data_IF_914184153981
#
_entry.id   IF_914184153981
#
_cell.length_a   1.000
_cell.length_b   1.000
_cell.length_c   1.000
_cell.angle_alpha   90.00
_cell.angle_beta   90.00
_cell.angle_gamma   90.00
#
_symmetry.space_group_name_H-M   'P 1'
#
loop_
_entity.id
_entity.type
_entity.pdbx_description
1 polymer ?
#
# COMPACT_ATOMS: atom_id res chain seq x y z
N UNK A 1 -21.87 -1.25 -15.91
CA UNK A 1 -21.46 -2.79 -16.12
C UNK A 1 -20.31 -2.56 -16.39
N UNK A 2 -19.12 -3.20 -15.08
CA UNK A 2 -17.54 -3.69 -15.70
C UNK A 2 -17.45 -4.51 -16.56
N UNK A 3 -16.18 -3.71 -16.92
CA UNK A 3 -15.52 -5.00 -18.29
C UNK A 3 -14.63 -6.21 -17.36
N UNK A 4 -14.73 -7.11 -18.03
CA UNK A 4 -13.72 -8.12 -17.68
C UNK A 4 -12.50 -7.72 -16.86
N UNK A 5 -11.64 -7.02 -17.35
CA UNK A 5 -10.52 -6.54 -17.71
C UNK A 5 -10.33 -5.34 -16.11
N UNK A 6 -11.33 -4.39 -15.68
CA UNK A 6 -12.04 -3.74 -14.68
C UNK A 6 -11.89 -5.13 -13.42
N UNK A 7 -12.45 -6.16 -13.49
CA UNK A 7 -12.82 -6.83 -12.60
C UNK A 7 -11.88 -7.38 -11.81
N UNK A 8 -10.51 -7.87 -13.36
CA UNK A 8 -9.57 -8.61 -13.06
C UNK A 8 -8.42 -7.31 -12.52
N UNK A 9 -8.34 -5.96 -12.82
CA UNK A 9 -8.03 -5.33 -12.02
C UNK A 9 -8.06 -4.64 -10.74
N UNK A 10 -9.44 -5.11 -10.24
CA UNK A 10 -9.71 -4.55 -8.81
C UNK A 10 -9.63 -5.96 -7.75
N UNK A 11 -9.44 -7.38 -8.36
CA UNK A 11 -9.09 -8.16 -8.15
C UNK A 11 -7.51 -8.05 -7.81
N UNK A 12 -6.46 -7.31 -8.28
CA UNK A 12 -5.50 -7.38 -8.20
C UNK A 12 -5.00 -6.10 -7.28
N UNK A 13 -5.59 -5.11 -7.30
CA UNK A 13 -5.36 -3.77 -6.46
C UNK A 13 -5.71 -4.33 -4.62
N UNK A 14 -7.06 -5.39 -4.64
CA UNK A 14 -7.99 -5.72 -3.80
C UNK A 14 -6.22 -6.86 -2.57
N UNK A 15 -5.52 -7.36 -3.74
CA UNK A 15 -4.77 -7.98 -3.11
C UNK A 15 -4.06 -7.74 -1.60
N UNK A 16 -3.21 -6.40 -2.00
CA UNK A 16 -2.52 -5.60 -0.99
C UNK A 16 -3.06 -5.62 0.50
N UNK A 17 -4.44 -5.04 1.01
CA UNK A 17 -5.06 -4.80 1.54
C UNK A 17 -5.17 -6.31 2.48
N UNK A 18 -5.91 -7.22 2.30
CA UNK A 18 -5.78 -8.38 2.60
C UNK A 18 -4.35 -8.96 2.89
N UNK A 19 -3.60 -8.87 2.08
CA UNK A 19 -2.01 -9.48 2.39
C UNK A 19 -1.48 -8.76 4.12
N UNK A 20 -1.91 -6.82 4.03
CA UNK A 20 -1.33 -6.79 4.99
C UNK A 20 -2.17 -6.63 6.61
N UNK A 21 -3.91 -7.16 6.05
CA UNK A 21 -4.37 -7.13 7.40
C UNK A 21 -4.17 -8.80 7.68
N UNK A 22 -3.79 -9.71 6.63
CA UNK A 22 -3.43 -10.94 6.90
C UNK A 22 -2.23 -11.29 8.31
N UNK A 23 -1.17 -10.19 8.15
CA UNK A 23 0.40 -10.42 7.97
C UNK A 23 -0.27 -9.57 9.69
N UNK A 24 -0.96 -8.53 10.02
CA UNK A 24 -0.94 -7.97 10.95
C UNK A 24 -1.63 -8.30 11.98
N UNK A 25 -2.83 -8.80 11.61
CA UNK A 25 -3.28 -9.46 12.75
C UNK A 25 -2.85 -11.09 13.23
N UNK A 26 -1.98 -11.33 12.70
CA UNK A 26 -1.14 -12.45 12.78
C UNK A 26 0.24 -12.29 14.23
N UNK A 27 0.79 -11.39 13.64
CA UNK A 27 1.36 -10.66 14.98
C UNK A 27 0.95 -9.77 16.16
N UNK A 28 -0.01 -9.49 15.64
CA UNK A 28 -1.18 -8.90 16.88
C UNK A 28 -1.64 -10.47 17.47
N UNK A 29 -1.86 -11.13 17.57
CA UNK A 29 -2.42 -12.50 17.94
C UNK A 29 -1.22 -13.05 18.73
N UNK A 30 -0.25 -13.33 17.87
CA UNK A 30 1.13 -13.77 18.75
C UNK A 30 1.85 -13.16 19.69
N UNK A 31 2.24 -11.69 19.64
CA UNK A 31 2.79 -11.14 20.42
C UNK A 31 2.35 -9.68 20.72
N UNK A 32 0.91 -9.19 20.48
CA UNK A 32 0.29 -8.79 21.71
C UNK A 32 0.50 -7.35 21.38
N UNK A 33 0.36 -6.40 22.86
CA UNK A 33 0.73 -5.06 22.82
C UNK A 33 2.08 -4.53 21.74
N UNK A 34 2.90 -5.45 22.08
CA UNK A 34 4.07 -5.46 21.10
C UNK A 34 4.29 -5.68 19.35
N UNK A 35 3.10 -6.68 19.24
CA UNK A 35 2.85 -6.63 18.01
C UNK A 35 2.32 -5.39 17.37
N UNK A 36 1.28 -4.49 17.76
CA UNK A 36 0.93 -3.81 17.65
C UNK A 36 2.05 -3.04 16.82
N UNK A 37 2.87 -2.51 18.53
CA UNK A 37 4.17 -1.83 17.85
C UNK A 37 4.89 -1.94 16.69
N UNK A 38 5.50 -3.08 16.59
CA UNK A 38 6.20 -3.88 15.68
C UNK A 38 5.28 -3.44 14.45
N UNK A 39 4.18 -3.72 14.13
CA UNK A 39 3.26 -3.36 13.01
C UNK A 39 3.29 -1.78 12.87
N UNK A 40 2.96 -1.04 13.44
CA UNK A 40 3.02 0.43 13.57
C UNK A 40 4.25 0.51 13.31
N UNK A 41 5.14 0.13 13.70
CA UNK A 41 6.90 1.07 13.33
C UNK A 41 6.84 0.58 11.80
N UNK A 42 7.06 -0.93 11.49
CA UNK A 42 7.35 -1.19 10.16
C UNK A 42 6.63 -0.41 8.94
N UNK A 43 5.07 -0.13 9.48
CA UNK A 43 4.48 0.73 8.49
C UNK A 43 4.99 2.10 8.00
N UNK A 44 5.20 2.84 9.30
CA UNK A 44 6.46 3.60 9.24
C UNK A 44 7.53 3.64 8.16
N UNK A 45 8.33 2.39 8.16
CA UNK A 45 9.60 2.36 7.46
C UNK A 45 9.01 2.22 6.32
N UNK A 46 8.03 1.45 5.89
CA UNK A 46 7.59 1.14 4.46
C UNK A 46 6.79 2.46 3.74
N UNK A 47 6.06 3.64 4.73
CA UNK A 47 5.96 4.46 4.21
C UNK A 47 7.18 5.59 3.77
N UNK A 48 8.17 5.10 4.77
CA UNK A 48 9.37 6.32 4.67
C UNK A 48 10.21 5.80 3.46
N UNK A 49 10.35 4.17 3.22
CA UNK A 49 10.73 3.80 1.85
C UNK A 49 9.88 4.24 0.80
N UNK A 50 8.62 4.12 0.42
CA UNK A 50 7.54 4.56 -0.54
C UNK A 50 7.78 5.77 -0.85
N UNK A 51 8.26 6.69 0.04
CA UNK A 51 8.86 8.30 -0.03
C UNK A 51 9.81 8.50 -0.61
N UNK A 52 10.77 7.97 -0.29
CA UNK A 52 12.29 7.72 -0.88
C UNK A 52 12.03 7.37 -2.16
N UNK A 53 11.37 6.38 -3.05
CA UNK A 53 11.10 5.80 -4.24
C UNK A 53 10.42 6.97 -4.94
N UNK A 54 9.41 7.44 -4.45
CA UNK A 54 8.85 8.49 -5.25
C UNK A 54 9.49 9.65 -5.01
N UNK A 55 10.51 10.23 -4.63
CA UNK A 55 11.15 11.38 -4.31
C UNK A 55 12.15 11.48 -5.59
N UNK A 56 12.61 10.27 -5.47
CA UNK A 56 13.31 9.39 -6.70
C UNK A 56 13.35 9.90 -8.27
N UNK A 57 11.75 9.22 -8.60
CA UNK A 57 10.62 9.34 -9.85
C UNK A 57 10.27 10.76 -10.22
N UNK A 58 10.36 11.40 -8.80
CA UNK A 58 10.08 12.51 -9.26
C UNK A 58 11.03 13.29 -9.65
N UNK A 59 11.90 13.41 -9.47
CA UNK A 59 13.14 13.98 -9.56
C UNK A 59 14.13 13.48 -10.76
N UNK A 60 13.72 12.07 -10.90
CA UNK A 60 14.09 11.53 -12.30
C UNK A 60 13.48 12.27 -13.60
N UNK A 61 12.19 12.51 -13.34
CA UNK A 61 11.19 13.10 -14.48
C UNK A 61 10.98 14.65 -14.45
N UNK A 62 11.46 15.05 -13.21
CA UNK A 62 11.57 16.75 -13.04
C UNK A 62 10.43 17.38 -12.70
N UNK A 63 9.63 16.55 -12.07
CA UNK A 63 8.33 16.91 -10.87
C UNK A 63 9.32 17.59 -9.97
N UNK A 64 8.57 19.22 -9.70
CA UNK A 64 8.48 18.93 -8.35
C UNK A 64 7.85 18.64 -7.32
N UNK A 65 8.96 19.32 -6.21
CA UNK A 65 8.22 17.97 -4.90
C UNK A 65 7.64 18.81 -4.07
N UNK A 66 6.12 18.93 -4.12
CA UNK A 66 5.12 19.98 -3.04
C UNK A 66 3.82 18.79 -3.48
N UNK A 67 3.13 19.50 -2.38
CA UNK A 67 1.75 18.87 -1.56
C UNK A 67 1.00 18.39 -3.41
N UNK A 68 0.78 19.37 -3.96
CA UNK A 68 0.32 19.18 -5.30
C UNK A 68 0.45 17.95 -5.93
N UNK A 69 1.88 17.50 -6.10
CA UNK A 69 2.65 16.85 -7.22
C UNK A 69 2.83 14.97 -6.41
N UNK A 70 2.39 15.27 -5.06
CA UNK A 70 2.32 14.37 -4.09
C UNK A 70 1.21 13.93 -3.94
N UNK A 71 -0.03 14.48 -4.07
CA UNK A 71 -1.80 14.14 -4.57
C UNK A 71 -1.47 13.63 -6.08
N UNK A 72 -1.01 14.42 -7.04
CA UNK A 72 -1.82 14.06 -8.25
C UNK A 72 -0.58 13.16 -9.74
N UNK A 73 0.82 13.17 -8.65
CA UNK A 73 1.57 12.10 -9.93
C UNK A 73 2.39 11.10 -8.24
N UNK A 74 1.21 10.35 -7.72
CA UNK A 74 1.20 9.50 -6.68
C UNK A 74 2.03 8.13 -7.35
N UNK A 75 2.85 7.47 -6.59
CA UNK A 75 3.32 6.03 -7.13
C UNK A 75 2.41 5.11 -7.49
N UNK A 76 1.25 5.23 -6.83
CA UNK A 76 0.19 4.09 -6.64
C UNK A 76 -0.50 3.71 -7.67
N UNK A 77 -1.33 2.85 -7.67
CA UNK A 77 -2.48 2.99 -9.12
C UNK A 77 -3.54 3.19 -8.63
N UNK A 78 -4.41 3.81 -9.85
CA UNK A 78 -5.21 4.20 -9.18
C UNK A 78 -6.70 3.43 -9.39
N UNK A 79 -7.15 3.14 -8.13
CA UNK A 79 -8.60 2.33 -7.99
C UNK A 79 -9.40 3.33 -8.05
N UNK A 80 -10.48 2.29 -9.41
CA UNK A 80 -11.45 3.05 -9.65
C UNK A 80 -12.90 3.30 -9.06
N UNK A 81 -12.80 2.46 -7.33
CA UNK A 81 -13.72 2.45 -6.35
C UNK A 81 -13.40 3.57 -5.28
N UNK A 82 -12.23 4.18 -5.73
CA UNK A 82 -11.89 5.37 -4.50
C UNK A 82 -13.29 6.77 -4.54
N UNK A 83 -13.83 6.93 -4.21
CA UNK A 83 -14.19 8.34 -4.23
C UNK A 83 -14.58 9.46 -3.27
N UNK A 84 -13.35 10.38 -4.02
CA UNK A 84 -12.73 11.74 -2.59
C UNK A 84 -13.09 12.55 -3.22
N UNK A 85 -12.85 13.54 -2.70
CA UNK A 85 -13.09 15.34 -2.78
C UNK A 85 -11.76 15.80 -2.64
N UNK A 86 -11.34 17.11 -3.45
CA UNK A 86 -10.70 18.12 -2.55
C UNK A 86 -11.33 19.42 -2.68
N UNK A 87 -11.17 20.02 -1.09
CA UNK A 87 -11.57 21.10 -1.07
C UNK A 87 -10.57 22.20 -1.62
N UNK A 88 -9.46 21.40 -1.24
CA UNK A 88 -8.43 22.66 -1.51
C UNK A 88 -7.36 21.52 -2.12
N UNK A 89 -6.05 21.97 -3.33
CA UNK A 89 -5.24 21.43 -3.14
C UNK A 89 -4.37 22.58 -4.43
N UNK A 90 -3.49 23.23 -3.60
CA UNK A 90 -2.07 23.84 -4.16
C UNK A 90 -1.23 23.04 -3.78
N UNK A 91 0.27 23.50 -4.46
CA UNK A 91 1.50 23.21 -4.13
C UNK A 91 1.97 23.37 -2.80
N UNK A 92 0.71 24.33 -1.72
CA UNK A 92 1.51 24.35 -0.32
C UNK A 92 0.35 23.24 0.48
N UNK A 93 -0.18 23.53 0.17
CA UNK A 93 -2.07 22.90 0.33
C UNK A 93 -2.98 21.91 -0.05
N UNK A 94 -3.09 21.13 0.64
CA UNK A 94 -4.34 19.99 0.65
C UNK A 94 -5.35 19.61 1.49
N UNK A 95 -6.59 19.77 0.91
CA UNK A 95 -7.71 19.55 2.46
C UNK A 95 -8.54 18.74 1.12
N UNK A 96 -8.07 17.17 1.64
CA UNK A 96 -8.98 16.05 1.12
C UNK A 96 -10.03 15.21 1.71
N UNK A 97 -11.07 15.01 1.03
CA UNK A 97 -12.41 13.93 2.03
C UNK A 97 -11.93 13.10 0.99
N UNK A 98 -11.99 11.49 1.81
CA UNK A 98 -12.19 10.38 0.93
C UNK A 98 -13.47 9.80 1.35
N UNK A 99 -14.51 9.54 0.64
CA UNK A 99 -15.81 9.08 1.21
C UNK A 99 -16.36 7.30 1.05
N UNK A 100 -15.09 6.96 0.20
CA UNK A 100 -14.98 5.24 -0.19
C UNK A 100 -13.64 5.08 -0.75
N UNK A 101 -13.04 4.05 0.34
CA UNK A 101 -11.50 4.10 0.04
C UNK A 101 -11.78 2.27 0.04
N UNK A 102 -11.09 1.91 -1.25
CA UNK A 102 -11.15 0.45 -1.31
C UNK A 102 -10.82 -0.48 -0.47
N UNK A 103 -9.27 -0.27 0.46
CA UNK A 103 -8.69 -0.83 1.13
C UNK A 103 -9.77 -1.13 2.63
N UNK A 104 -10.51 0.16 3.02
CA UNK A 104 -11.50 0.16 3.52
C UNK A 104 -12.44 -0.88 3.87
N UNK A 105 -12.98 -0.90 2.81
CA UNK A 105 -14.39 -2.03 2.20
C UNK A 105 -13.81 -3.02 2.38
N UNK A 106 -12.47 -3.75 2.23
CA UNK A 106 -12.02 -5.00 2.30
C UNK A 106 -11.95 -5.14 3.86
N UNK A 107 -11.19 -4.40 4.17
CA UNK A 107 -10.98 -4.41 5.74
C UNK A 107 -12.73 -5.09 7.10
N UNK A 108 -13.56 -4.29 6.33
CA UNK A 108 -14.71 -4.35 6.87
C UNK A 108 -15.26 -5.39 6.49
N UNK A 109 -15.38 -6.01 5.68
CA UNK A 109 -15.94 -6.99 4.74
C UNK A 109 -15.14 -8.48 5.19
N UNK A 110 -13.89 -8.25 5.67
CA UNK A 110 -13.10 -9.40 6.31
C UNK A 110 -13.05 -9.28 7.62
N UNK A 111 -13.73 -8.06 8.47
CA UNK A 111 -13.61 -8.11 9.76
C UNK A 111 -12.18 -7.65 10.45
N UNK A 112 -11.21 -6.71 9.61
CA UNK A 112 -10.05 -6.09 10.31
C UNK A 112 -9.85 -5.25 10.13
N UNK A 113 -10.95 -4.18 10.54
CA UNK A 113 -10.55 -2.65 10.72
C UNK A 113 -9.56 -2.19 11.55
N UNK A 114 -9.80 -2.88 12.46
CA UNK A 114 -9.13 -2.79 13.87
C UNK A 114 -7.36 -2.72 13.57
N UNK A 115 -6.69 -3.23 12.60
CA UNK A 115 -5.57 -3.45 12.04
C UNK A 115 -5.43 -2.99 10.98
N UNK A 116 -6.38 -2.55 9.98
CA UNK A 116 -6.35 -1.56 9.27
C UNK A 116 -6.36 -0.18 9.60
N UNK A 117 -6.72 0.08 10.83
CA UNK A 117 -7.03 1.77 11.09
C UNK A 117 -5.17 2.03 12.08
N UNK A 118 -4.93 0.91 12.25
CA UNK A 118 -3.17 1.57 12.26
C UNK A 118 -2.36 1.38 10.95
N UNK A 119 -2.98 0.90 9.51
CA UNK A 119 -2.60 1.60 8.79
C UNK A 119 -2.68 2.85 8.40
N UNK A 120 -3.71 3.22 8.47
CA UNK A 120 -4.33 4.45 7.81
C UNK A 120 -3.95 5.75 8.75
N UNK A 121 -3.82 5.24 10.14
CA UNK A 121 -2.72 6.34 11.13
C UNK A 121 -1.58 6.51 11.33
N UNK A 122 -0.77 5.64 10.20
CA UNK A 122 0.21 5.43 10.50
C UNK A 122 0.95 6.08 8.50
N UNK A 123 0.67 5.49 7.92
CA UNK A 123 1.01 5.06 6.33
C UNK A 123 1.04 6.49 5.75
N UNK A 124 -0.06 7.57 5.44
CA UNK A 124 0.41 8.54 4.95
C UNK A 124 1.14 9.95 5.49
N UNK A 125 0.65 9.91 6.95
CA UNK A 125 1.57 10.58 7.98
C UNK A 125 3.07 10.85 7.51
N UNK A 126 3.73 9.40 7.94
CA UNK A 126 4.91 9.11 7.69
C UNK A 126 5.62 9.12 6.19
N UNK A 127 4.46 8.74 5.61
CA UNK A 127 5.34 8.90 3.50
C UNK A 127 5.17 10.20 3.66
N UNK A 128 4.40 11.48 4.16
CA UNK A 128 4.10 12.72 3.69
C UNK A 128 5.16 13.59 4.48
N UNK A 129 5.55 12.94 5.60
CA UNK A 129 6.46 13.37 6.61
C UNK A 129 7.90 13.01 5.93
N UNK A 130 8.34 12.17 5.04
CA UNK A 130 9.58 11.86 4.50
C UNK A 130 9.53 12.19 3.50
N UNK A 131 8.29 12.45 1.84
CA UNK A 131 8.70 13.17 1.10
C UNK A 131 8.77 14.50 0.93
N UNK A 132 8.34 15.07 2.22
CA UNK A 132 8.99 16.72 2.86
C UNK A 132 9.77 16.95 3.47
N UNK A 133 10.77 16.11 3.48
CA UNK A 133 11.69 15.89 4.61
C UNK A 133 11.91 16.80 5.89
N UNK A 134 10.82 15.99 6.59
CA UNK A 134 9.88 16.04 7.82
C UNK A 134 9.89 17.68 7.66
N UNK A 135 9.41 18.66 6.95
CA UNK A 135 9.25 19.74 6.74
C UNK A 135 7.82 20.21 6.49
N UNK A 136 7.13 19.20 5.68
CA UNK A 136 5.39 18.65 5.89
C UNK A 136 4.73 18.00 7.19
N UNK A 137 3.76 18.69 7.35
CA UNK A 137 2.46 18.13 8.13
C UNK A 137 1.47 17.43 7.56
N UNK A 138 0.82 16.42 7.98
CA UNK A 138 -0.20 15.94 7.80
C UNK A 138 -0.92 15.55 9.06
N UNK A 139 -2.09 16.03 8.90
CA UNK A 139 -3.46 15.80 9.87
C UNK A 139 -4.73 15.10 9.30
N UNK A 140 -4.77 13.70 10.47
CA UNK A 140 -6.22 13.24 9.99
C UNK A 140 -6.86 13.34 11.36
N UNK A 141 -8.07 14.09 10.80
CA UNK A 141 -9.08 14.09 11.55
C UNK A 141 -10.39 13.03 11.79
N UNK A 142 -10.50 12.41 10.78
CA UNK A 142 -11.53 11.23 10.82
C UNK A 142 -11.05 10.33 9.63
N UNK A 143 -11.16 9.03 10.38
CA UNK A 143 -10.74 7.69 9.70
C UNK A 143 -12.33 6.67 9.49
N UNK A 144 -12.15 6.60 7.88
CA UNK A 144 -13.13 5.50 7.67
C UNK A 144 -13.24 3.96 8.37
N UNK A 145 -11.88 3.65 8.93
CA UNK A 145 -12.12 2.35 9.81
C UNK A 145 -12.60 2.83 10.77
N UNK A 146 -12.82 3.61 11.71
CA UNK A 146 -13.75 3.66 12.64
C UNK A 146 -16.04 3.76 12.14
N UNK A 147 -16.15 3.13 12.83
CA UNK A 147 -17.47 2.66 12.88
C UNK A 147 -18.27 4.55 12.85
N UNK A 148 -17.88 5.15 13.26
CA UNK A 148 -18.78 6.72 13.71
C UNK A 148 -18.36 7.62 12.87
N UNK A 149 -17.51 7.20 11.75
CA UNK A 149 -16.67 8.53 10.90
C UNK A 149 -17.74 7.93 9.29
N UNK A 150 -17.94 8.71 8.43
CA UNK A 150 -18.28 8.66 7.29
C UNK A 150 -17.38 9.06 6.10
N UNK A 151 -16.23 9.52 6.89
CA UNK A 151 -15.09 9.60 5.61
C UNK A 151 -13.63 9.65 6.11
N UNK A 152 -12.82 9.99 5.51
CA UNK A 152 -11.14 10.36 5.79
C UNK A 152 -10.72 11.62 5.44
N UNK A 153 -10.29 12.41 6.44
CA UNK A 153 -10.41 14.02 6.23
C UNK A 153 -8.98 13.97 6.35
N UNK A 154 -8.01 14.44 5.39
CA UNK A 154 -6.46 14.77 5.37
C UNK A 154 -6.82 16.36 5.30
N UNK A 155 -5.83 16.90 6.25
CA UNK A 155 -4.71 18.12 5.49
C UNK A 155 -3.54 17.92 5.93
N UNK A 156 -3.18 18.43 4.40
CA UNK A 156 -1.50 18.47 3.96
C UNK A 156 -0.62 20.10 4.19
N UNK A 157 0.06 20.21 4.66
CA UNK A 157 0.70 21.53 4.36
C UNK A 157 2.42 21.59 4.42
N UNK A 158 3.14 22.18 3.21
CA UNK A 158 3.94 22.23 3.09
C UNK A 158 4.50 23.50 2.53
N UNK A 159 4.60 24.62 3.90
CA UNK A 159 4.56 25.84 3.57
C UNK A 159 5.85 26.74 2.97
N UNK A 160 6.17 27.28 2.58
CA UNK A 160 7.35 28.20 1.55
C UNK A 160 8.16 28.63 2.91
N UNK A 161 7.07 29.79 3.86
CA UNK A 161 7.74 30.06 4.74
C UNK A 161 8.67 29.14 5.59
N UNK A 162 8.61 27.89 5.45
CA UNK A 162 9.10 26.93 6.50
C UNK A 162 10.58 26.67 5.36
N UNK A 163 10.76 26.71 4.33
CA UNK A 163 11.95 26.60 3.49
C UNK A 163 13.37 27.51 3.44
N UNK A 164 14.21 26.92 2.92
CA UNK A 164 15.28 27.65 2.76
C UNK A 164 15.20 27.95 1.03
N UNK A 165 15.66 29.29 0.70
CA UNK A 165 15.28 29.92 -0.63
C UNK A 165 15.73 28.45 -1.81
N UNK A 166 16.58 27.63 -1.67
CA UNK A 166 17.14 27.01 -2.32
C UNK A 166 15.82 25.43 -2.50
N UNK A 167 15.45 25.31 -1.30
CA UNK A 167 14.93 24.02 -1.05
C UNK A 167 13.19 24.62 -1.40
N UNK A 168 13.04 25.98 -1.52
CA UNK A 168 11.61 26.65 -2.08
C UNK A 168 11.69 26.45 -3.73
N UNK A 169 12.83 27.00 -4.50
CA UNK A 169 13.00 26.65 -5.57
C UNK A 169 12.72 25.23 -6.45
N UNK A 170 13.38 24.32 -5.39
CA UNK A 170 13.61 23.13 -5.64
C UNK A 170 11.91 22.39 -5.70
N UNK A 171 10.92 23.07 -4.68
CA UNK A 171 9.98 22.44 -4.56
C UNK A 171 8.62 23.16 -5.41
N UNK A 172 8.61 24.52 -4.90
CA UNK A 172 7.66 25.64 -6.03
C UNK A 172 8.07 26.17 -6.87
N UNK A 173 6.77 26.24 -7.68
CA UNK A 173 6.52 26.98 -9.29
C UNK A 173 6.47 28.51 -9.04
N UNK A 174 6.25 29.61 -9.76
CA UNK A 174 6.65 30.90 -9.74
C UNK A 174 4.50 31.07 -8.92
N UNK A 175 3.52 30.05 -9.57
CA UNK A 175 2.38 30.33 -9.21
C UNK A 175 2.02 29.07 -8.36
N UNK A 176 2.28 29.36 -7.17
CA UNK A 176 1.82 27.74 -6.32
C UNK A 176 0.44 27.46 -6.01
N UNK A 177 -0.47 28.69 -6.16
CA UNK A 177 -1.75 29.00 -6.03
C UNK A 177 -2.43 27.99 -7.69
N UNK A 178 -1.58 27.86 -8.67
CA UNK A 178 -2.60 27.52 -9.58
C UNK A 178 -3.13 26.20 -9.48
N UNK A 179 -4.39 25.74 -10.21
CA UNK A 179 -5.32 24.80 -10.02
C UNK A 179 -4.19 23.48 -10.29
N UNK A 180 -4.59 22.67 -9.47
CA UNK A 180 -3.79 21.47 -9.89
C UNK A 180 -4.53 20.92 -11.14
N UNK A 181 -3.36 20.29 -11.84
CA UNK A 181 -3.03 19.71 -13.59
C UNK A 181 -2.95 18.56 -12.77
N UNK A 182 -3.58 17.10 -13.18
CA UNK A 182 -2.80 15.83 -13.13
C UNK A 182 -1.39 15.71 -13.88
N UNK A 183 -0.64 15.83 -13.37
CA UNK A 183 0.90 15.12 -13.82
C UNK A 183 0.69 14.26 -14.86
N UNK A 184 0.83 14.38 -15.91
CA UNK A 184 1.38 13.34 -16.81
C UNK A 184 2.90 12.12 -16.24
N UNK A 185 1.83 11.13 -15.26
CA UNK A 185 2.85 10.49 -14.88
C UNK A 185 2.76 9.42 -15.55
N UNK A 186 3.82 8.47 -16.05
CA UNK A 186 4.10 7.31 -16.73
C UNK A 186 3.84 6.11 -15.87
N UNK A 187 3.03 4.97 -16.11
CA UNK A 187 2.85 3.35 -15.88
C UNK A 187 4.00 3.21 -15.11
N UNK A 188 4.98 3.49 -15.60
CA UNK A 188 6.41 2.77 -15.35
C UNK A 188 7.25 2.88 -13.82
N UNK A 189 6.03 4.25 -13.49
CA UNK A 189 7.08 4.60 -12.22
C UNK A 189 6.08 3.92 -11.59
N UNK A 190 4.44 3.93 -11.51
CA UNK A 190 3.85 3.27 -10.73
C UNK A 190 3.97 1.85 -10.39
N UNK A 191 4.19 1.85 -8.60
CA UNK A 191 4.26 0.43 -8.15
C UNK A 191 2.67 -0.59 -8.31
N UNK A 192 3.33 -1.88 -8.72
CA UNK A 192 2.31 -2.35 -8.54
C UNK A 192 1.93 -3.10 -7.52
N UNK A 193 0.94 -3.85 -7.36
CA UNK A 193 -0.04 -4.15 -5.95
C UNK A 193 1.05 -4.94 -5.35
N UNK A 194 1.65 -6.19 -6.27
CA UNK A 194 2.95 -7.18 -5.84
C UNK A 194 3.76 -6.79 -5.88
N UNK A 195 4.67 -5.45 -6.16
CA UNK A 195 5.90 -4.89 -5.14
C UNK A 195 5.72 -3.81 -4.43
N UNK A 196 4.33 -3.57 -4.24
CA UNK A 196 3.73 -3.02 -2.61
C UNK A 196 3.82 -4.26 -1.77
N UNK A 197 3.24 -5.38 -1.60
CA UNK A 197 3.32 -6.49 -0.67
C UNK A 197 4.90 -7.12 -0.72
N UNK A 198 5.54 -7.18 -1.79
CA UNK A 198 7.07 -7.95 -1.79
C UNK A 198 7.88 -6.56 -0.75
N UNK A 199 7.79 -5.33 -0.90
CA UNK A 199 8.31 -4.27 0.11
C UNK A 199 7.72 -4.12 1.60
N UNK A 200 6.66 -4.50 1.39
CA UNK A 200 5.76 -4.79 2.92
C UNK A 200 6.21 -5.83 3.77
N UNK A 201 6.67 -6.90 3.05
CA UNK A 201 7.08 -8.64 3.57
C UNK A 201 8.24 -8.27 4.02
N UNK A 202 8.70 -7.69 3.30
CA UNK A 202 10.11 -7.25 3.82
C UNK A 202 10.55 -6.44 5.23
N UNK A 203 10.04 -5.02 4.96
CA UNK A 203 9.84 -4.06 6.12
C UNK A 203 9.21 -4.53 7.29
N UNK A 204 8.27 -5.85 7.39
CA UNK A 204 7.95 -5.87 8.30
C UNK A 204 8.66 -7.45 9.05
N UNK A 205 9.43 -8.26 8.25
CA UNK A 205 10.15 -8.90 8.86
C UNK A 205 11.59 -8.60 9.70
N UNK A 206 11.73 -7.05 8.90
CA UNK A 206 12.90 -6.64 9.75
C UNK A 206 12.35 -6.24 10.88
N UNK A 207 11.19 -5.54 10.87
CA UNK A 207 10.59 -4.83 12.34
C UNK A 207 10.38 -6.06 13.19
N UNK A 208 9.63 -6.99 12.50
CA UNK A 208 9.53 -8.55 13.79
C UNK A 208 10.79 -8.94 14.39
N UNK A 209 11.67 -8.66 13.94
CA UNK A 209 13.19 -8.92 14.39
C UNK A 209 12.99 -9.15 15.94
N UNK A 210 14.40 -9.75 16.64
CA UNK A 210 14.55 -10.12 18.04
C UNK A 210 14.33 -8.89 19.06
N UNK A 211 14.41 -7.95 18.71
CA UNK A 211 13.92 -6.48 19.67
C UNK A 211 12.16 -6.29 19.92
N UNK A 212 11.67 -6.58 18.83
CA UNK A 212 10.19 -6.41 19.19
C UNK A 212 9.06 -7.76 19.81
N UNK A 213 9.97 -8.72 19.49
CA UNK A 213 8.78 -10.16 19.86
C UNK A 213 9.31 -11.36 19.44
N UNK A 214 10.46 -12.38 19.90
CA UNK A 214 10.79 -13.11 19.91
C UNK A 214 9.82 -14.48 19.23
N UNK A 215 8.86 -14.30 18.30
CA UNK A 215 7.84 -15.01 17.78
C UNK A 215 7.54 -14.08 16.71
N UNK A 216 7.80 -13.39 16.65
CA UNK A 216 7.20 -11.82 15.35
C UNK A 216 7.39 -12.56 13.98
N UNK A 217 8.76 -13.42 13.77
CA UNK A 217 9.30 -13.99 12.72
C UNK A 217 7.97 -15.07 11.93
N UNK A 218 7.66 -15.89 13.29
CA UNK A 218 6.84 -17.10 13.60
C UNK A 218 5.42 -16.74 13.03
N UNK A 219 4.86 -15.70 13.97
CA UNK A 219 3.48 -14.72 13.15
C UNK A 219 3.74 -14.49 12.03
N UNK A 220 4.40 -13.72 11.29
CA UNK A 220 4.56 -13.52 10.21
C UNK A 220 4.71 -14.52 8.75
N UNK A 221 5.01 -15.71 9.21
CA UNK A 221 5.04 -17.09 8.21
C UNK A 221 3.97 -17.47 8.36
N UNK A 222 2.75 -17.40 9.86
CA UNK A 222 1.30 -17.70 9.81
C UNK A 222 0.66 -16.71 9.08
N UNK A 223 1.18 -15.44 9.27
CA UNK A 223 -0.06 -14.57 8.62
C UNK A 223 0.54 -15.01 7.16
N UNK A 224 1.57 -15.07 6.93
CA UNK A 224 1.26 -15.42 5.26
C UNK A 224 0.29 -16.62 4.89
N UNK A 225 0.44 -17.76 5.75
CA UNK A 225 -0.01 -19.44 5.43
C UNK A 225 -1.25 -18.54 5.40
N UNK A 226 -1.96 -17.66 6.38
CA UNK A 226 -3.06 -17.35 6.40
C UNK A 226 -3.62 -16.52 4.88
N UNK A 227 -2.70 -15.73 4.51
CA UNK A 227 -3.54 -15.51 3.52
C UNK A 227 -3.16 -15.83 2.55
N UNK A 228 -2.39 -17.02 1.76
CA UNK A 228 -2.40 -18.20 1.17
C UNK A 228 -4.08 -18.68 1.40
N UNK A 229 -4.11 -19.15 2.31
CA UNK A 229 -5.25 -19.66 2.37
C UNK A 229 -6.14 -19.14 1.89
N UNK A 230 -6.84 -18.00 2.60
CA UNK A 230 -8.10 -17.24 2.29
C UNK A 230 -7.90 -16.45 0.42
N UNK A 231 -6.57 -16.58 0.37
CA UNK A 231 -6.24 -15.90 -1.71
C UNK A 231 -6.63 -17.34 -2.28
N UNK A 232 -6.36 -18.52 -2.06
CA UNK A 232 -6.99 -19.94 -2.89
C UNK A 232 -8.50 -19.68 -3.00
N UNK A 233 -8.98 -19.80 -1.71
CA UNK A 233 -10.43 -19.87 -1.22
C UNK A 233 -11.54 -18.66 -2.20
N UNK A 234 -10.81 -17.35 -2.01
CA UNK A 234 -11.01 -16.26 -2.78
C UNK A 234 -10.66 -16.54 -4.53
N UNK A 235 -9.96 -16.84 -4.81
CA UNK A 235 -9.70 -17.38 -6.63
C UNK A 235 -10.70 -18.82 -7.11
N UNK A 236 -10.64 -19.26 -6.21
CA UNK A 236 -11.92 -20.51 -6.35
C UNK A 236 -13.36 -19.98 -6.65
N UNK A 237 -13.79 -19.29 -5.75
CA UNK A 237 -15.15 -18.62 -5.59
C UNK A 237 -15.31 -17.56 -6.91
N UNK A 238 -14.14 -16.58 -7.45
CA UNK A 238 -14.29 -16.19 -8.46
C UNK A 238 -13.93 -16.53 -9.68
N UNK A 239 -13.48 -17.84 -9.87
CA UNK A 239 -13.54 -18.72 -11.14
C UNK A 239 -14.51 -19.38 -11.15
N UNK A 240 -15.41 -20.12 -10.28
CA UNK A 240 -16.98 -20.39 -10.13
C UNK A 240 -17.97 -19.32 -10.87
N UNK A 241 -17.40 -18.04 -9.96
CA UNK A 241 -18.83 -16.82 -10.01
C UNK A 241 -18.40 -16.32 -11.53
N UNK A 242 -17.28 -16.83 -12.33
CA UNK A 242 -17.24 -16.60 -13.78
C UNK A 242 -16.66 -17.68 -14.83
N UNK A 243 -16.87 -18.48 -14.42
CA UNK A 243 -17.19 -19.94 -14.96
C UNK A 243 -15.60 -20.81 -15.82
N UNK A 244 -15.27 -20.02 -14.73
CA UNK A 244 -13.17 -20.25 -15.54
C UNK A 244 -12.89 -21.16 -14.47
N UNK A 245 -12.49 -22.23 -15.18
CA UNK A 245 -11.06 -23.14 -14.28
C UNK A 245 -9.52 -22.01 -13.64
N UNK A 246 -9.64 -22.47 -12.41
CA UNK A 246 -9.14 -21.90 -10.94
C UNK A 246 -7.49 -22.38 -11.54
N UNK A 247 -6.87 -21.82 -12.42
CA UNK A 247 -5.32 -22.21 -12.90
C UNK A 247 -4.41 -21.20 -12.87
N UNK A 248 -3.45 -21.31 -13.23
CA UNK A 248 -2.13 -20.37 -13.09
C UNK A 248 -2.40 -19.22 -13.87
N UNK A 249 -3.16 -19.79 -15.52
CA UNK A 249 -3.22 -18.51 -15.77
C UNK A 249 -4.49 -17.46 -15.70
N UNK A 250 -5.84 -18.00 -15.00
CA UNK A 250 -6.31 -17.36 -14.20
C UNK A 250 -6.08 -16.47 -13.11
N UNK A 251 -5.14 -16.90 -12.31
CA UNK A 251 -4.36 -16.03 -10.82
C UNK A 251 -3.59 -15.19 -11.45
N UNK A 252 -2.53 -16.07 -12.55
CA UNK A 252 -1.81 -14.45 -13.36
C UNK A 252 -3.09 -13.27 -13.78
N UNK A 253 -3.91 -13.63 -14.01
CA UNK A 253 -5.10 -12.20 -14.38
C UNK A 253 -6.10 -11.50 -13.10
N UNK A 254 -5.63 -12.23 -11.69
CA UNK A 254 -6.40 -12.00 -10.61
C UNK A 254 -5.89 -12.07 -9.56
N UNK A 255 -4.56 -12.56 -9.31
CA UNK A 255 -3.80 -12.14 -8.45
C UNK A 255 -2.45 -11.22 -8.93
N UNK A 256 -1.60 -10.54 -7.54
CA UNK A 256 -0.98 -9.31 -7.81
C UNK A 256 0.74 -9.87 -7.62
N UNK A 257 0.88 -11.00 -7.17
CA UNK A 257 2.56 -11.04 -6.91
C UNK A 257 2.43 -12.32 -8.15
N UNK A 258 3.01 -12.46 -9.20
CA UNK A 258 3.90 -13.27 -9.62
C UNK A 258 4.40 -14.37 -9.29
N UNK A 259 3.42 -15.82 -9.38
CA UNK A 259 4.13 -16.97 -8.85
C UNK A 259 5.50 -17.84 -9.33
N UNK A 260 6.23 -16.96 -10.62
CA UNK A 260 7.31 -17.82 -10.47
C UNK A 260 8.27 -16.97 -9.69
N UNK A 261 8.90 -17.56 -8.97
CA UNK A 261 9.95 -17.18 -8.42
C UNK A 261 11.33 -16.53 -9.06
N UNK A 262 11.39 -16.75 -10.31
CA UNK A 262 12.76 -16.23 -10.78
C UNK A 262 12.23 -14.96 -11.80
N UNK A 263 10.84 -14.40 -11.16
CA UNK A 263 10.80 -13.15 -11.60
C UNK A 263 11.05 -12.09 -11.49
N UNK A 264 11.57 -10.81 -12.01
CA UNK A 264 12.16 -10.41 -11.42
C UNK A 264 12.32 -9.10 -10.14
N UNK A 265 10.77 -9.32 -9.63
CA UNK A 265 10.40 -8.49 -8.50
C UNK A 265 11.29 -9.01 -7.29
N UNK A 266 11.68 -10.51 -7.02
CA UNK A 266 12.44 -11.33 -6.04
C UNK A 266 13.78 -11.51 -6.42
N UNK A 267 14.48 -10.57 -6.97
CA UNK A 267 15.91 -10.43 -7.19
C UNK A 267 16.69 -10.00 -6.08
N UNK A 268 16.44 -9.56 -5.01
CA UNK A 268 16.86 -9.40 -3.82
C UNK A 268 17.33 -10.82 -2.81
N UNK A 269 16.63 -11.27 -3.26
CA UNK A 269 16.63 -12.57 -2.48
C UNK A 269 17.23 -12.50 -1.33
N UNK A 270 16.35 -11.61 -0.46
CA UNK A 270 15.71 -11.91 1.01
C UNK A 270 15.46 -12.67 1.47
N UNK A 271 15.92 -12.79 2.89
CA UNK A 271 15.40 -13.67 4.43
C UNK A 271 13.38 -13.93 3.90
N UNK A 272 12.93 -12.32 3.43
CA UNK A 272 11.88 -12.49 3.85
C UNK A 272 11.17 -12.99 2.43
N UNK A 273 11.86 -12.85 1.51
CA UNK A 273 11.92 -12.88 0.26
C UNK A 273 11.13 -14.75 0.08
N UNK A 274 12.55 -15.58 0.70
CA UNK A 274 12.81 -16.18 0.75
C UNK A 274 11.27 -17.11 1.44
N UNK A 275 10.83 -16.37 2.72
CA UNK A 275 9.60 -16.55 3.58
C UNK A 275 8.38 -16.80 2.73
N UNK A 276 8.19 -15.46 1.98
CA UNK A 276 7.06 -15.38 1.28
C UNK A 276 7.00 -16.65 -0.11
N UNK A 277 7.90 -16.81 -0.71
CA UNK A 277 8.11 -18.22 -1.68
C UNK A 277 7.67 -19.62 -1.03
N UNK A 278 8.32 -20.07 0.38
CA UNK A 278 7.83 -20.39 0.73
C UNK A 278 6.49 -21.03 1.54
N UNK A 279 5.80 -19.86 2.06
CA UNK A 279 4.43 -19.70 2.75
C UNK A 279 3.33 -19.24 1.52
N UNK A 280 3.69 -18.64 0.52
CA UNK A 280 2.75 -18.11 -0.36
C UNK A 280 3.22 -18.61 -1.92
N UNK A 281 4.00 -18.41 -2.55
CA UNK A 281 4.04 -18.79 -4.25
C UNK A 281 4.06 -20.31 -4.37
N UNK A 282 4.90 -21.06 -3.45
CA UNK A 282 5.07 -22.36 -3.68
C UNK A 282 3.62 -23.18 -3.54
N UNK A 283 3.03 -23.11 -2.54
CA UNK A 283 1.72 -23.42 -2.01
C UNK A 283 0.75 -23.13 -2.90
N UNK A 284 1.18 -21.52 -3.58
CA UNK A 284 -0.30 -21.40 -4.65
C UNK A 284 0.20 -22.16 -5.92
N UNK A 285 1.49 -21.97 -6.48
CA UNK A 285 1.57 -22.55 -7.50
C UNK A 285 0.73 -23.98 -7.76
N UNK A 286 1.42 -24.98 -6.57
CA UNK A 286 1.16 -26.56 -6.06
C UNK A 286 -0.31 -26.69 -6.15
N UNK A 287 -1.40 -25.87 -5.44
CA UNK A 287 -2.56 -25.45 -5.65
C UNK A 287 -3.31 -24.96 -6.97
N UNK A 288 -2.36 -24.50 -7.34
CA UNK A 288 -3.26 -24.20 -8.86
C UNK A 288 -2.54 -25.27 -9.80
N UNK A 289 -2.23 -26.35 -9.50
CA UNK A 289 -1.66 -27.73 -10.79
C UNK A 289 0.01 -26.73 -11.64
N UNK A 290 0.24 -25.62 -11.28
CA UNK A 290 1.30 -24.91 -11.57
C UNK A 290 2.83 -26.39 -11.59
N UNK A 291 3.44 -26.84 -12.40
CA UNK A 291 4.73 -27.53 -11.84
C UNK A 291 5.79 -26.73 -11.92
N UNK A 292 6.89 -27.72 -11.00
CA UNK A 292 8.14 -27.01 -10.36
C UNK A 292 8.73 -26.62 -11.19
#
# INVERSE_FOLDING_TARGET
MFTIHEIETENKLSVFPRFYAALASSIRSVCGDRGEGAVRQAIRLYAARQAGALCSAHKAAGVKQNVKSYQCAGDCMIDSRERSHYQQLCEEVCVKEIYTCPFVQIWRQDGTCDVGRWYCEEYEKAKFEAYTHGLGQLHLSELLTEPRHNSCRFSMYYRLSNLSPAAAADAFTENRHAPAKAAEWTDQFRQTPGQQCLQLVRVMYDACGEEACGDGRRALAEGLRRFTASTLENLRSQAVRTLHACDGAFAARNFALPLDEKNSIYDENTEADRMLAAYVLRPMRRALGMED
#
